data_IF_746147407770
#
_entry.id   IF_746147407770
#
_cell.length_a   1.000
_cell.length_b   1.000
_cell.length_c   1.000
_cell.angle_alpha   90.00
_cell.angle_beta   90.00
_cell.angle_gamma   90.00
#
_symmetry.space_group_name_H-M   'P 1'
#
loop_
_entity.id
_entity.type
_entity.pdbx_description
1 polymer ?
#
# COMPACT_ATOMS: atom_id res chain seq x y z
N UNK A 1 54.59 3.82 37.09
CA UNK A 1 53.58 4.59 36.77
C UNK A 1 53.49 5.61 35.87
N UNK A 2 52.10 5.16 34.81
CA UNK A 2 51.82 5.66 33.79
C UNK A 2 52.45 5.06 32.30
N UNK A 3 51.79 4.09 32.01
CA UNK A 3 50.28 3.90 31.00
C UNK A 3 50.16 5.34 30.18
N UNK A 4 50.53 4.34 28.67
CA UNK A 4 49.86 5.71 27.54
C UNK A 4 50.14 4.70 26.08
N UNK A 5 48.74 3.63 25.81
CA UNK A 5 48.17 3.21 25.35
C UNK A 5 47.72 3.64 23.95
N UNK A 6 48.84 3.78 23.15
CA UNK A 6 49.64 4.59 21.81
C UNK A 6 47.39 4.21 21.03
N UNK A 7 47.25 5.46 20.74
CA UNK A 7 45.34 5.25 20.36
C UNK A 7 45.69 5.26 18.60
N UNK A 8 44.69 4.27 18.47
CA UNK A 8 44.29 3.38 17.11
C UNK A 8 43.57 5.04 16.53
N UNK A 9 44.26 5.22 15.19
CA UNK A 9 43.23 5.98 14.20
C UNK A 9 41.96 5.64 13.73
N UNK A 10 40.61 6.19 14.13
CA UNK A 10 39.62 5.82 13.78
C UNK A 10 39.24 6.00 12.20
N UNK A 11 38.39 5.11 11.49
CA UNK A 11 38.52 4.78 10.05
C UNK A 11 37.37 5.96 10.02
N UNK A 12 37.55 6.87 8.58
CA UNK A 12 36.85 8.05 7.92
C UNK A 12 35.65 6.97 7.82
N UNK A 13 34.33 6.76 7.57
CA UNK A 13 33.53 6.43 7.18
C UNK A 13 32.79 7.77 5.72
N UNK A 14 33.67 6.89 4.57
CA UNK A 14 33.05 8.00 3.49
C UNK A 14 31.44 7.89 2.89
N UNK A 15 31.07 8.95 3.49
CA UNK A 15 29.33 9.15 3.33
C UNK A 15 29.07 8.69 1.83
N UNK A 16 27.74 7.96 1.53
CA UNK A 16 26.71 7.05 0.36
C UNK A 16 26.62 8.58 0.00
N UNK A 17 26.99 9.00 -1.35
CA UNK A 17 26.52 10.33 -1.96
C UNK A 17 25.13 9.37 -2.78
N UNK A 18 23.91 9.53 -1.66
CA UNK A 18 22.80 9.51 -2.30
C UNK A 18 22.67 9.76 -3.72
N UNK A 19 22.68 8.87 -5.02
CA UNK A 19 22.28 9.21 -5.98
C UNK A 19 21.05 9.32 -6.50
N UNK A 20 20.40 10.49 -6.89
CA UNK A 20 19.09 11.40 -7.09
C UNK A 20 18.88 10.58 -8.68
N UNK A 21 18.39 8.98 -8.82
CA UNK A 21 18.18 8.73 -10.07
C UNK A 21 16.99 9.29 -10.41
N UNK A 22 17.25 10.56 -11.42
CA UNK A 22 16.00 11.34 -11.90
C UNK A 22 15.46 10.52 -13.22
N UNK A 23 15.19 9.22 -12.67
CA UNK A 23 14.69 8.68 -14.18
C UNK A 23 13.56 9.31 -14.88
N UNK A 24 13.24 9.17 -16.32
CA UNK A 24 12.49 9.39 -16.72
C UNK A 24 11.17 9.22 -16.88
N UNK A 25 10.10 10.13 -16.41
CA UNK A 25 9.03 9.81 -16.16
C UNK A 25 9.09 8.02 -16.47
N UNK A 26 8.89 7.49 -16.08
CA UNK A 26 8.64 5.87 -16.49
C UNK A 26 7.32 5.58 -16.30
N UNK A 27 6.34 5.72 -17.86
CA UNK A 27 5.00 5.60 -17.57
C UNK A 27 4.53 4.26 -16.41
N UNK A 28 4.11 4.03 -15.82
CA UNK A 28 4.35 2.81 -14.78
C UNK A 28 3.13 1.84 -15.54
N UNK A 29 3.52 0.74 -15.56
CA UNK A 29 2.44 -0.08 -16.02
C UNK A 29 0.91 0.16 -15.11
N UNK A 30 -0.03 -0.03 -16.47
CA UNK A 30 -1.71 0.65 -16.15
C UNK A 30 -1.96 -0.07 -15.00
N UNK A 31 -1.42 -1.38 -15.29
CA UNK A 31 -1.99 -2.59 -14.38
C UNK A 31 -1.61 -2.10 -12.32
N UNK A 32 -0.17 -1.16 -12.08
CA UNK A 32 0.01 -1.13 -10.88
C UNK A 32 -0.67 0.19 -10.80
N UNK A 33 -0.77 0.93 -11.68
CA UNK A 33 -1.64 2.20 -11.32
C UNK A 33 -3.27 1.81 -10.82
N UNK A 34 -3.56 1.25 -11.88
CA UNK A 34 -5.03 1.20 -11.27
C UNK A 34 -5.39 0.22 -10.18
N UNK A 35 -3.90 -1.01 -9.56
CA UNK A 35 -3.82 -1.20 -8.35
C UNK A 35 -3.53 -0.75 -7.19
N UNK A 36 -2.69 0.62 -7.24
CA UNK A 36 -2.77 1.84 -6.37
C UNK A 36 -4.32 2.13 -6.20
N UNK A 37 -4.83 2.66 -6.77
CA UNK A 37 -6.35 3.71 -6.61
C UNK A 37 -6.86 2.19 -6.07
N UNK A 38 -7.07 1.03 -6.36
CA UNK A 38 -8.09 0.08 -5.63
C UNK A 38 -7.51 0.29 -4.09
N UNK A 39 -6.32 0.57 -3.78
CA UNK A 39 -5.74 -0.07 -2.15
C UNK A 39 -6.01 1.73 -2.04
N UNK A 40 -6.21 2.73 -2.28
CA UNK A 40 -6.66 4.04 -2.03
C UNK A 40 -7.82 4.23 -1.59
N UNK A 41 -8.80 3.45 -2.76
CA UNK A 41 -10.36 3.49 -2.31
C UNK A 41 -10.56 1.97 -1.24
N UNK A 42 -9.81 1.44 -0.98
CA UNK A 42 -9.96 0.84 0.73
C UNK A 42 -9.51 1.55 1.47
N UNK A 43 -8.50 2.25 1.55
CA UNK A 43 -8.51 3.36 3.05
C UNK A 43 -8.94 4.14 3.02
N UNK A 44 -9.85 4.66 1.89
CA UNK A 44 -10.57 5.60 2.21
C UNK A 44 -11.85 4.82 2.71
N UNK A 45 -12.60 3.77 2.01
CA UNK A 45 -13.68 3.07 2.71
C UNK A 45 -13.61 2.84 4.17
N UNK A 46 -12.55 2.38 4.22
CA UNK A 46 -12.36 2.36 5.66
C UNK A 46 -12.29 3.39 6.22
N UNK A 47 -12.50 4.23 5.96
CA UNK A 47 -12.51 5.64 6.70
C UNK A 47 -10.90 6.11 7.56
N UNK A 48 -9.73 5.83 6.73
CA UNK A 48 -8.69 6.52 7.30
C UNK A 48 -8.21 7.27 5.96
N UNK A 49 -8.11 8.81 6.80
CA UNK A 49 -7.88 9.71 5.85
C UNK A 49 -6.27 9.71 5.23
N UNK A 50 -5.39 9.32 6.10
CA UNK A 50 -4.25 9.10 5.59
C UNK A 50 -3.40 7.66 5.34
N UNK A 51 -2.90 7.43 4.78
CA UNK A 51 -1.84 6.69 4.41
C UNK A 51 -0.88 6.10 5.51
N UNK A 52 -0.53 7.13 6.31
CA UNK A 52 0.52 7.16 7.57
C UNK A 52 -0.71 5.77 8.70
N UNK A 53 -1.71 6.89 8.91
CA UNK A 53 -3.05 6.21 10.12
C UNK A 53 -3.10 4.54 9.89
N UNK A 54 -3.58 4.55 8.08
CA UNK A 54 -3.80 2.85 7.75
C UNK A 54 -2.55 2.44 7.98
N UNK A 55 -1.35 2.53 7.55
CA UNK A 55 -0.24 1.90 7.65
C UNK A 55 -0.01 1.55 8.82
N UNK A 56 0.36 2.12 9.97
CA UNK A 56 0.67 2.31 11.34
C UNK A 56 -0.77 1.57 12.15
N UNK A 57 -1.46 2.08 12.26
CA UNK A 57 -2.63 1.87 12.87
C UNK A 57 -3.44 0.46 12.75
N UNK A 58 -4.01 -0.07 11.03
CA UNK A 58 -4.45 -0.70 10.82
C UNK A 58 -3.63 -2.25 10.37
N UNK A 59 -2.58 -1.50 9.61
CA UNK A 59 -1.68 -3.14 9.23
C UNK A 59 0.13 -2.78 10.36
N UNK A 60 0.09 -1.96 11.02
CA UNK A 60 1.13 -2.22 12.42
C UNK A 60 2.49 -2.06 10.49
N UNK A 61 2.48 -1.64 9.62
CA UNK A 61 3.58 -1.68 8.98
C UNK A 61 4.07 0.14 9.02
N UNK A 62 4.85 0.26 8.34
CA UNK A 62 5.58 1.76 8.19
C UNK A 62 4.85 2.41 6.78
N UNK A 63 4.43 3.61 7.00
CA UNK A 63 3.92 4.11 6.44
C UNK A 63 4.34 4.59 5.13
N UNK A 64 5.51 4.92 4.72
CA UNK A 64 6.65 5.26 4.06
C UNK A 64 6.17 3.58 2.50
N UNK A 65 6.21 1.88 3.47
CA UNK A 65 5.72 0.90 2.68
C UNK A 65 4.55 1.01 1.93
N UNK A 66 3.70 1.93 3.10
CA UNK A 66 2.05 1.10 2.29
C UNK A 66 1.98 2.49 1.43
N UNK A 67 2.77 3.63 1.41
CA UNK A 67 2.84 4.88 0.00
C UNK A 67 3.36 4.12 -0.95
N UNK A 68 4.43 3.14 -1.10
CA UNK A 68 4.83 2.98 -2.14
C UNK A 68 4.07 1.75 -2.67
N UNK A 69 3.40 0.70 -2.05
CA UNK A 69 2.01 0.84 -3.04
C UNK A 69 1.27 1.52 -3.71
N UNK A 70 0.18 2.64 -2.84
CA UNK A 70 -0.23 3.46 -3.26
C UNK A 70 0.49 4.20 -4.83
N UNK A 71 1.19 3.93 -4.56
CA UNK A 71 2.11 4.74 -5.94
C UNK A 71 2.58 3.72 -6.94
N UNK A 72 2.47 2.57 -6.58
CA UNK A 72 2.57 1.33 -8.27
C UNK A 72 3.42 0.97 -7.59
N UNK A 73 4.25 0.35 -6.91
CA UNK A 73 4.98 -0.25 -6.42
C UNK A 73 3.76 -1.54 -5.81
N UNK A 74 4.38 -2.62 -6.90
CA UNK A 74 3.57 -4.16 -6.60
C UNK A 74 3.61 -4.71 -5.06
N UNK A 75 2.21 -5.19 -5.18
CA UNK A 75 1.54 -5.79 -4.09
C UNK A 75 2.38 -6.79 -3.09
N UNK A 76 2.77 -6.99 -2.49
CA UNK A 76 3.88 -8.15 -1.53
C UNK A 76 2.46 -8.94 -1.01
N UNK A 77 2.64 -10.50 -1.49
CA UNK A 77 1.32 -10.89 -0.86
C UNK A 77 1.97 -11.69 0.32
N UNK A 78 2.60 -11.30 1.29
CA UNK A 78 2.42 -11.19 2.74
C UNK A 78 1.44 -9.60 3.18
N UNK A 79 1.46 -8.66 2.38
CA UNK A 79 0.21 -7.51 2.79
C UNK A 79 -1.11 -7.76 2.39
N UNK A 80 -1.21 -8.76 0.98
CA UNK A 80 -2.47 -9.03 0.94
C UNK A 80 -3.01 -10.12 1.77
N UNK A 81 -2.81 -10.97 2.39
CA UNK A 81 -2.98 -11.99 3.24
C UNK A 81 -3.51 -11.39 4.61
N UNK A 82 -2.47 -10.12 4.86
CA UNK A 82 -2.84 -9.27 6.09
C UNK A 82 -4.31 -8.19 5.55
N UNK A 83 -4.27 -7.90 4.85
CA UNK A 83 -5.48 -7.20 4.29
C UNK A 83 -6.70 -8.05 4.04
N UNK A 84 -6.75 -9.21 3.23
CA UNK A 84 -7.94 -10.05 3.22
C UNK A 84 -8.33 -10.66 4.93
N UNK A 85 -7.51 -11.22 5.61
CA UNK A 85 -7.44 -11.40 7.07
C UNK A 85 -8.07 -10.33 7.76
N UNK A 86 -7.95 -8.88 7.50
CA UNK A 86 -8.34 -7.60 8.53
C UNK A 86 -9.73 -7.66 7.86
N UNK A 87 -10.11 -7.60 6.90
CA UNK A 87 -10.70 -6.87 6.16
C UNK A 87 -12.19 -8.32 5.72
N UNK A 88 -13.15 -8.48 6.60
CA UNK A 88 -13.72 -9.54 6.18
C UNK A 88 -14.72 -9.64 4.96
N UNK A 89 -14.54 -10.66 3.87
CA UNK A 89 -14.82 -10.41 2.77
C UNK A 89 -14.17 -9.83 1.54
N UNK A 90 -13.17 -9.21 1.79
CA UNK A 90 -11.84 -8.74 0.89
C UNK A 90 -11.51 -9.79 0.18
N UNK A 91 -11.45 -9.74 -1.43
CA UNK A 91 -10.51 -11.06 -1.90
C UNK A 91 -9.25 -10.50 -2.26
N UNK A 92 -8.04 -11.18 -2.60
CA UNK A 92 -6.88 -11.08 -3.40
C UNK A 92 -7.14 -11.02 -4.82
N UNK A 93 -8.22 -11.33 -5.20
CA UNK A 93 -8.07 -11.24 -6.75
C UNK A 93 -8.65 -9.58 -7.05
N UNK A 94 -9.72 -9.04 -6.07
CA UNK A 94 -9.87 -7.27 -6.43
C UNK A 94 -8.64 -6.91 -5.82
N UNK A 95 -8.03 -6.79 -5.08
CA UNK A 95 -6.36 -5.92 -4.73
C UNK A 95 -5.88 -6.34 -6.26
N UNK A 96 -5.67 -7.81 -6.86
CA UNK A 96 -4.58 -7.88 -7.89
C UNK A 96 -5.17 -7.32 -9.32
N UNK A 97 -6.46 -8.00 -9.17
CA UNK A 97 -6.94 -7.82 -10.64
C UNK A 97 -8.39 -6.78 -11.25
N UNK A 98 -8.97 -6.53 -9.67
CA UNK A 98 -9.98 -5.60 -9.39
C UNK A 98 -11.45 -6.13 -9.91
N UNK A 99 -11.18 -7.63 -9.82
CA UNK A 99 -12.29 -8.22 -9.94
C UNK A 99 -13.24 -8.62 -8.82
N UNK A 100 -14.62 -7.70 -8.79
CA UNK A 100 -15.47 -7.91 -8.20
C UNK A 100 -16.35 -9.25 -7.80
N UNK A 101 -16.35 -10.39 -8.58
CA UNK A 101 -17.05 -11.20 -8.76
C UNK A 101 -17.06 -11.71 -6.77
N UNK A 102 -16.28 -12.04 -6.39
CA UNK A 102 -15.48 -12.58 -5.16
C UNK A 102 -16.24 -11.92 -3.75
N UNK A 103 -16.59 -10.21 -3.82
CA UNK A 103 -16.48 -9.47 -3.09
C UNK A 103 -18.32 -9.75 -2.36
N UNK A 104 -18.53 -9.64 -1.47
CA UNK A 104 -19.79 -9.16 -0.65
C UNK A 104 -20.65 -8.27 -1.38
N UNK A 105 -21.74 -8.12 -1.95
CA UNK A 105 -22.60 -6.94 -2.37
C UNK A 105 -22.41 -5.45 -1.69
N UNK A 106 -22.39 -5.65 -0.23
CA UNK A 106 -21.92 -4.77 0.62
C UNK A 106 -20.97 -3.66 0.76
N UNK A 107 -20.17 -5.21 0.45
CA UNK A 107 -18.24 -4.69 -0.03
C UNK A 107 -17.75 -4.10 -1.29
N UNK A 108 -18.85 -4.48 -2.32
CA UNK A 108 -18.54 -3.60 -3.75
C UNK A 108 -19.15 -2.41 -3.76
N UNK A 109 -20.35 -2.43 -3.45
CA UNK A 109 -21.18 -1.05 -3.34
C UNK A 109 -20.33 0.16 -2.72
N UNK A 110 -19.52 -0.60 -1.70
CA UNK A 110 -19.02 0.54 -0.44
C UNK A 110 -17.54 1.25 -0.99
N UNK A 111 -17.33 0.15 -2.20
CA UNK A 111 -15.85 0.04 -2.75
C UNK A 111 -16.15 0.90 -4.17
N UNK A 112 -17.60 1.04 -4.72
CA UNK A 112 -17.84 1.62 -5.58
C UNK A 112 -17.65 0.71 -6.89
N UNK A 113 -17.40 -0.64 -6.94
CA UNK A 113 -17.57 -1.53 -7.87
C UNK A 113 -18.94 -1.32 -8.48
N UNK A 114 -20.32 -1.89 -7.74
CA UNK A 114 -21.49 -2.17 -8.00
C UNK A 114 -22.12 -0.40 -8.30
N UNK A 115 -23.08 0.24 -8.98
CA UNK A 115 -24.17 0.86 -9.02
C UNK A 115 -25.13 0.91 -7.76
N UNK A 116 -25.81 2.45 -7.71
CA UNK A 116 -26.86 2.32 -6.89
C UNK A 116 -27.70 1.28 -7.25
N UNK A 117 -28.33 0.30 -6.03
CA UNK A 117 -29.65 -0.49 -6.56
C UNK A 117 -30.16 0.31 -7.20
N UNK A 118 -30.73 -0.31 -8.48
CA UNK A 118 -31.59 -0.21 -9.35
C UNK A 118 -32.82 -0.08 -9.02
N UNK A 119 -33.75 1.07 -9.13
CA UNK A 119 -35.07 0.80 -8.33
C UNK A 119 -35.75 -0.01 -9.50
N UNK A 120 -36.41 -1.32 -8.22
CA UNK A 120 -37.37 -2.32 -8.97
C UNK A 120 -38.32 -1.91 -8.88
N UNK A 121 -38.61 -1.21 -10.67
CA UNK A 121 -40.39 -1.05 -10.83
C UNK A 121 -40.91 -2.62 -10.93
N UNK A 122 -41.57 -2.17 -10.13
CA UNK A 122 -43.00 -2.96 -9.47
C UNK A 122 -44.12 -2.21 -10.69
N UNK A 123 -44.32 -3.42 -12.16
CA UNK A 123 -45.38 -3.27 -12.80
C UNK A 123 -46.44 -3.58 -12.30
#
# INVERSE_FOLDING_TARGET
MLDSFESQPAAISRGMVKKKSSSPASRMPAELEEQAERLKRLREMLGFDTSASFATGFLGISAQRWNHFENGKPLSREIVFQLVRAVPGLTSDWLYFGNADGLPVALARRLGELGPPGKRTTA
#
